data_IF_976589641686
#
_entry.id   IF_976589641686
#
_cell.length_a   1.000
_cell.length_b   1.000
_cell.length_c   1.000
_cell.angle_alpha   90.00
_cell.angle_beta   90.00
_cell.angle_gamma   90.00
#
_symmetry.space_group_name_H-M   'P 1'
#
loop_
_entity.id
_entity.type
_entity.pdbx_description
1 polymer ?
#
# COMPACT_ATOMS: atom_id res chain seq x y z
N UNK A 1 27.47 45.59 -5.66
CA UNK A 1 27.67 44.04 -5.06
C UNK A 1 26.41 43.36 -6.26
N UNK A 2 26.93 42.06 -6.92
CA UNK A 2 25.92 40.93 -7.74
C UNK A 2 25.04 40.85 -6.52
N UNK A 3 24.08 40.52 -7.18
CA UNK A 3 23.11 39.32 -5.99
C UNK A 3 23.37 38.31 -6.02
N UNK A 4 23.21 37.37 -5.24
CA UNK A 4 23.37 35.92 -4.95
C UNK A 4 22.80 35.06 -6.03
N UNK A 5 23.91 34.01 -6.67
CA UNK A 5 23.19 33.40 -7.78
C UNK A 5 22.43 32.43 -6.90
N UNK A 6 21.32 32.29 -7.64
CA UNK A 6 20.04 31.78 -7.02
C UNK A 6 20.16 30.17 -7.93
N UNK A 7 20.67 29.55 -6.79
CA UNK A 7 20.96 27.42 -7.28
C UNK A 7 19.85 27.01 -7.51
N UNK A 8 19.33 26.33 -8.18
CA UNK A 8 18.26 26.25 -8.27
C UNK A 8 18.02 24.39 -7.64
N UNK A 9 17.81 23.82 -6.64
CA UNK A 9 17.77 22.54 -6.31
C UNK A 9 17.26 21.35 -7.19
N UNK A 10 17.93 20.47 -7.44
CA UNK A 10 17.26 19.50 -8.44
C UNK A 10 16.28 18.62 -7.78
N UNK A 11 15.43 18.70 -8.77
CA UNK A 11 13.83 18.35 -8.34
C UNK A 11 14.22 16.77 -8.74
N UNK A 12 13.49 15.71 -8.14
CA UNK A 12 13.25 14.59 -8.11
C UNK A 12 12.52 13.78 -8.21
N UNK A 13 11.82 13.32 -9.64
CA UNK A 13 10.78 12.36 -9.40
C UNK A 13 10.75 10.76 -9.38
N UNK A 14 10.11 9.91 -8.48
CA UNK A 14 10.12 9.00 -8.26
C UNK A 14 8.66 8.29 -8.34
N UNK A 15 8.97 7.24 -9.17
CA UNK A 15 7.63 6.31 -9.11
C UNK A 15 7.99 4.77 -9.65
N UNK A 16 6.74 4.64 -8.64
CA UNK A 16 6.34 2.97 -8.43
C UNK A 16 5.83 2.28 -9.67
N UNK A 17 6.46 0.82 -9.56
CA UNK A 17 5.81 -0.01 -10.57
C UNK A 17 4.42 -1.06 -9.51
N UNK A 18 3.13 -0.34 -9.32
CA UNK A 18 2.24 -1.71 -8.85
C UNK A 18 1.59 -2.10 -9.63
N UNK A 19 0.69 -3.17 -9.25
CA UNK A 19 0.04 -4.42 -9.60
C UNK A 19 -1.70 -4.03 -9.08
N UNK A 20 -2.63 -3.62 -9.44
CA UNK A 20 -4.03 -3.11 -9.08
C UNK A 20 -4.34 -4.75 -8.08
N UNK A 21 -5.12 -4.69 -7.08
CA UNK A 21 -6.03 -6.05 -6.57
C UNK A 21 -7.16 -5.98 -6.51
N UNK A 22 -8.26 -6.80 -6.72
CA UNK A 22 -9.43 -6.52 -6.18
C UNK A 22 -9.81 -7.45 -5.26
N UNK A 23 -9.78 -7.08 -3.76
CA UNK A 23 -10.56 -7.44 -2.69
C UNK A 23 -11.72 -8.50 -3.33
N UNK A 24 -11.80 -9.52 -2.67
CA UNK A 24 -12.84 -10.47 -3.11
C UNK A 24 -13.80 -11.24 -2.20
N UNK A 25 -13.39 -11.26 -0.95
CA UNK A 25 -13.21 -11.85 -0.15
C UNK A 25 -13.74 -11.44 1.07
N UNK A 26 -14.41 -11.48 2.32
CA UNK A 26 -13.95 -11.10 3.65
C UNK A 26 -14.03 -12.44 4.83
N UNK A 27 -13.39 -13.09 5.48
CA UNK A 27 -13.70 -13.87 6.57
C UNK A 27 -14.59 -12.97 7.62
N UNK A 28 -14.99 -14.07 8.54
CA UNK A 28 -15.89 -13.82 9.62
C UNK A 28 -14.94 -12.86 10.84
N UNK A 29 -13.43 -13.11 10.74
CA UNK A 29 -12.69 -12.45 11.69
C UNK A 29 -12.39 -10.68 10.98
N UNK A 30 -12.92 -10.53 9.75
CA UNK A 30 -12.76 -9.12 9.01
C UNK A 30 -11.74 -9.05 8.81
N UNK A 31 -10.89 -9.96 8.07
CA UNK A 31 -9.69 -10.49 7.51
C UNK A 31 -9.76 -10.05 5.77
N UNK A 32 -9.85 -9.45 5.15
CA UNK A 32 -9.77 -9.08 3.74
C UNK A 32 -8.82 -9.95 2.69
N UNK A 33 -9.28 -10.91 1.56
CA UNK A 33 -8.42 -12.02 1.12
C UNK A 33 -8.51 -11.31 -0.21
N UNK A 34 -7.75 -11.57 -1.17
CA UNK A 34 -7.67 -11.48 -2.57
C UNK A 34 -6.45 -13.04 -2.97
N UNK A 35 -7.30 -12.86 -4.52
CA UNK A 35 -6.76 -14.44 -5.31
C UNK A 35 -6.04 -13.63 -6.31
N UNK A 36 -6.73 -12.87 -7.03
CA UNK A 36 -6.08 -12.42 -8.68
C UNK A 36 -5.62 -10.82 -8.52
N UNK A 37 -4.36 -10.98 -9.53
CA UNK A 37 -3.59 -9.56 -9.52
C UNK A 37 -4.09 -9.37 -11.05
N UNK A 38 -4.61 -8.03 -11.17
CA UNK A 38 -4.60 -7.05 -11.95
C UNK A 38 -3.91 -6.37 -12.66
N UNK A 39 -4.12 -5.65 -13.51
CA UNK A 39 -3.16 -4.58 -14.02
C UNK A 39 -1.80 -4.15 -13.88
N UNK A 40 -0.98 -4.05 -13.81
CA UNK A 40 0.68 -3.21 -13.89
C UNK A 40 0.33 -1.71 -14.26
N UNK A 41 0.58 -1.36 -13.05
CA UNK A 41 0.53 0.52 -13.62
C UNK A 41 1.56 1.18 -12.91
N UNK A 42 1.93 2.41 -13.29
CA UNK A 42 3.04 2.95 -13.13
C UNK A 42 2.87 4.79 -12.11
N UNK A 43 2.55 4.54 -10.91
CA UNK A 43 2.20 5.63 -10.32
C UNK A 43 3.76 6.25 -9.57
N UNK A 44 3.58 8.01 -9.66
CA UNK A 44 4.17 8.35 -9.24
C UNK A 44 3.89 8.18 -7.59
N UNK A 45 4.93 8.12 -6.77
CA UNK A 45 5.73 7.85 -5.37
C UNK A 45 4.73 8.61 -4.29
N UNK A 46 4.85 9.56 -4.96
CA UNK A 46 3.83 10.73 -3.58
C UNK A 46 2.40 10.40 -3.70
N UNK A 47 1.62 9.43 -4.71
CA UNK A 47 0.01 9.45 -4.58
C UNK A 47 0.04 8.00 -3.63
N UNK A 48 1.15 7.60 -3.12
CA UNK A 48 1.12 5.93 -2.21
C UNK A 48 1.40 7.00 -0.58
N UNK A 49 -0.16 6.71 -0.16
CA UNK A 49 -0.85 7.27 1.41
C UNK A 49 -0.09 6.31 2.38
N UNK A 50 -0.12 4.98 1.86
CA UNK A 50 0.55 3.90 3.29
C UNK A 50 0.84 2.49 2.35
N UNK A 51 0.96 1.71 3.33
CA UNK A 51 2.04 0.08 2.94
C UNK A 51 1.18 -0.58 4.17
N UNK A 52 0.69 -1.76 3.56
CA UNK A 52 0.20 -2.64 4.11
C UNK A 52 0.85 -4.20 3.84
N UNK A 53 0.66 -4.97 5.29
CA UNK A 53 1.38 -6.37 4.90
C UNK A 53 0.33 -7.36 4.12
N UNK A 54 0.98 -8.39 3.14
CA UNK A 54 0.00 -9.30 3.09
C UNK A 54 0.80 -10.53 3.44
N UNK A 55 -0.24 -11.34 3.89
CA UNK A 55 0.44 -12.91 4.21
C UNK A 55 -0.38 -14.49 3.01
N UNK A 56 0.54 -15.49 2.76
CA UNK A 56 -0.30 -16.05 1.80
C UNK A 56 -1.15 -17.05 2.70
N UNK A 57 -2.07 -17.16 2.50
CA UNK A 57 -3.07 -18.27 3.24
C UNK A 57 -4.26 -18.71 2.08
N UNK A 58 -3.67 -20.46 2.44
CA UNK A 58 -4.42 -21.18 1.64
C UNK A 58 -4.94 -20.85 0.13
N UNK A 59 -4.00 -20.32 -0.95
CA UNK A 59 -4.12 -20.37 -2.17
C UNK A 59 -4.23 -18.90 -2.30
N UNK A 60 -4.36 -17.74 -1.33
CA UNK A 60 -4.93 -16.78 -1.60
C UNK A 60 -4.16 -15.80 -0.66
N UNK A 61 -4.09 -14.64 -1.00
CA UNK A 61 -3.50 -13.13 -0.11
C UNK A 61 -4.51 -12.24 1.19
N UNK A 62 -4.41 -13.16 2.20
CA UNK A 62 -5.08 -12.07 3.45
C UNK A 62 -4.11 -10.65 3.51
N UNK A 63 -4.71 -9.54 3.31
CA UNK A 63 -4.39 -8.03 3.59
C UNK A 63 -4.14 -8.03 5.04
N UNK A 64 -2.69 -7.45 5.40
CA UNK A 64 -2.59 -7.04 6.66
C UNK A 64 -2.34 -5.79 6.98
N UNK A 65 -3.26 -4.75 7.61
CA UNK A 65 -3.15 -3.45 8.30
C UNK A 65 -2.47 -4.21 9.44
N UNK A 66 -1.53 -3.04 9.77
CA UNK A 66 -1.01 -3.16 11.38
C UNK A 66 -0.75 -1.82 12.29
N UNK A 67 -1.59 -0.58 11.31
CA UNK A 67 -1.49 0.32 11.93
C UNK A 67 -2.68 0.54 13.25
N UNK A 68 -3.06 -0.52 13.85
CA UNK A 68 -4.22 -0.41 15.20
C UNK A 68 -3.78 -1.74 16.04
N UNK A 69 -3.81 -2.09 17.01
CA UNK A 69 -4.14 -3.47 18.25
C UNK A 69 -5.22 -4.54 16.98
N UNK A 70 -4.35 -5.45 17.38
CA UNK A 70 -4.74 -6.78 16.32
C UNK A 70 -5.61 -6.90 17.95
N UNK A 71 -6.83 -6.38 18.35
CA UNK A 71 -7.70 -6.61 19.50
C UNK A 71 -9.15 -8.19 18.79
N UNK A 72 -8.75 -9.43 19.07
CA UNK A 72 -9.76 -10.08 19.09
C UNK A 72 -11.07 -9.66 19.56
N UNK A 73 -12.34 -8.98 18.57
CA UNK A 73 -13.56 -8.08 19.27
C UNK A 73 -14.76 -9.27 19.81
N UNK A 74 -14.11 -10.38 20.55
CA UNK A 74 -14.84 -11.02 21.31
C UNK A 74 -13.98 -11.81 22.27
N UNK A 75 -13.72 -11.53 24.14
CA UNK A 75 -13.97 -12.43 25.11
C UNK A 75 -14.92 -11.29 26.03
N UNK A 76 -16.06 -11.90 26.17
CA UNK A 76 -16.92 -11.59 27.15
C UNK A 76 -17.24 -12.42 28.09
#
# INVERSE_FOLDING_TARGET
>A
MPPPSSQSTPTHWIYAVIQSVKVSEKDSSGIQYYKELGSIMVIDLNVVQCVVGRIRDRNRWAIVDRSGPMVPTNYS
#
